data_IF_950902866808
#
_entry.id   IF_950902866808
#
_cell.length_a   1.000
_cell.length_b   1.000
_cell.length_c   1.000
_cell.angle_alpha   90.00
_cell.angle_beta   90.00
_cell.angle_gamma   90.00
#
_symmetry.space_group_name_H-M   'P 1'
#
loop_
_entity.id
_entity.type
_entity.pdbx_description
1 polymer ?
#
# COMPACT_ATOMS: atom_id res chain seq x y z
N UNK A 1 -17.92 2.26 -3.98
CA UNK A 1 -17.54 1.26 -4.28
C UNK A 1 -16.33 0.24 -4.09
N UNK A 2 -16.69 -1.07 -3.63
CA UNK A 2 -15.96 -1.61 -2.87
C UNK A 2 -15.23 -2.86 -3.86
N UNK A 3 -13.96 -2.44 -3.61
CA UNK A 3 -13.08 -3.11 -4.00
C UNK A 3 -12.33 -3.97 -3.44
N UNK A 4 -13.09 -4.78 -3.30
CA UNK A 4 -12.89 -6.62 -3.32
C UNK A 4 -12.92 -7.29 -4.77
N UNK A 5 -11.39 -7.37 -4.62
CA UNK A 5 -11.21 -8.35 -6.17
C UNK A 5 -11.26 -10.05 -5.37
N UNK A 6 -11.94 -10.88 -6.06
CA UNK A 6 -11.83 -11.97 -5.99
C UNK A 6 -10.57 -13.00 -6.54
N UNK A 7 -9.85 -13.52 -5.85
CA UNK A 7 -8.32 -14.13 -6.30
C UNK A 7 -8.52 -14.40 -7.96
N UNK A 8 -8.61 -13.47 -9.22
CA UNK A 8 -7.77 -13.54 -10.29
C UNK A 8 -7.24 -12.41 -10.85
N UNK A 9 -6.60 -12.54 -11.70
CA UNK A 9 -5.93 -11.80 -12.02
C UNK A 9 -6.12 -10.35 -12.33
N UNK A 10 -5.84 -8.61 -11.49
CA UNK A 10 -6.14 -7.84 -12.09
C UNK A 10 -6.42 -7.52 -12.95
N UNK A 11 -7.26 -6.22 -13.18
CA UNK A 11 -7.66 -6.33 -14.62
C UNK A 11 -6.37 -5.87 -15.45
N UNK A 12 -6.14 -5.10 -16.41
CA UNK A 12 -5.29 -4.57 -17.17
C UNK A 12 -5.71 -2.99 -17.16
N UNK A 13 -5.85 -2.20 -15.93
CA UNK A 13 -6.05 -1.01 -15.75
C UNK A 13 -5.18 -0.65 -14.33
N UNK A 14 -4.95 0.90 -15.18
CA UNK A 14 -3.75 1.54 -13.81
C UNK A 14 -4.08 1.61 -12.66
N UNK A 15 -5.45 1.51 -12.76
CA UNK A 15 -6.34 2.05 -11.11
C UNK A 15 -5.62 0.50 -10.43
N UNK A 16 -4.91 -0.45 -10.75
CA UNK A 16 -4.13 -1.61 -10.25
C UNK A 16 -2.95 -1.20 -9.69
N UNK A 17 -1.96 0.11 -9.75
CA UNK A 17 -1.26 0.70 -9.42
C UNK A 17 -1.12 1.69 -8.39
N UNK A 18 -2.34 1.49 -7.45
CA UNK A 18 -2.97 2.53 -6.31
C UNK A 18 -2.31 1.48 -4.96
N UNK A 19 -1.48 2.10 -4.42
CA UNK A 19 -0.74 1.73 -2.88
C UNK A 19 -2.11 1.29 -2.23
N UNK A 20 -3.28 1.80 -2.55
CA UNK A 20 -4.63 0.93 -2.13
C UNK A 20 -5.23 -0.05 -2.43
N UNK A 21 -4.60 -0.70 -3.94
CA UNK A 21 -5.14 -1.91 -4.24
C UNK A 21 -4.88 -2.80 -3.26
N UNK A 22 -5.90 -3.69 -3.77
CA UNK A 22 -5.77 -4.71 -2.69
C UNK A 22 -5.66 -6.32 -3.02
N UNK A 23 -4.29 -5.92 -2.44
CA UNK A 23 -3.36 -7.34 -2.77
C UNK A 23 -2.38 -7.56 -1.38
N UNK A 24 -2.20 -8.82 -1.14
CA UNK A 24 -1.16 -9.03 0.09
C UNK A 24 -0.02 -8.88 -0.06
N UNK A 25 0.30 -8.18 0.31
CA UNK A 25 1.66 -6.81 0.61
C UNK A 25 2.51 -7.67 1.43
N UNK A 26 3.70 -8.47 1.25
CA UNK A 26 4.15 -9.07 2.02
C UNK A 26 5.68 -8.21 2.76
N UNK A 27 5.52 -8.20 4.38
CA UNK A 27 6.83 -7.45 5.02
C UNK A 27 7.80 -8.49 5.68
N UNK A 28 8.45 -7.89 6.42
CA UNK A 28 9.66 -8.56 6.96
C UNK A 28 8.30 -8.81 8.66
N UNK A 29 7.64 -9.25 9.11
CA UNK A 29 7.00 -10.22 10.39
C UNK A 29 5.45 -10.18 10.02
N UNK A 30 4.92 -10.00 8.51
CA UNK A 30 3.82 -10.35 8.50
C UNK A 30 3.37 -9.73 6.93
N UNK A 31 1.94 -9.77 6.53
CA UNK A 31 1.08 -9.70 5.17
C UNK A 31 0.28 -8.41 6.01
N UNK A 32 -0.36 -7.98 4.79
CA UNK A 32 -0.78 -6.78 4.73
C UNK A 32 -1.89 -6.55 3.86
N UNK A 33 -3.05 -6.33 3.88
CA UNK A 33 -4.23 -6.32 2.48
C UNK A 33 -4.00 -5.17 1.35
N UNK A 34 -2.57 -4.21 1.47
CA UNK A 34 -2.41 -3.54 0.14
C UNK A 34 -0.99 -3.08 0.87
N UNK A 35 -0.40 -2.78 -0.11
CA UNK A 35 0.79 -1.57 0.12
C UNK A 35 0.90 -0.23 1.18
N UNK A 36 -0.71 -0.02 1.35
CA UNK A 36 -0.67 1.75 1.58
C UNK A 36 -1.08 0.50 3.37
N UNK A 37 -1.49 -0.36 3.49
CA UNK A 37 -2.03 -0.98 5.04
C UNK A 37 -0.06 -1.30 5.78
N UNK A 38 0.60 -1.80 4.54
CA UNK A 38 2.03 -1.94 5.08
C UNK A 38 2.71 -0.75 5.78
N UNK A 39 2.42 0.37 4.62
CA UNK A 39 3.43 1.46 4.60
C UNK A 39 2.98 1.54 6.12
N UNK A 40 1.72 2.05 6.59
CA UNK A 40 1.42 2.79 7.87
C UNK A 40 1.46 1.90 8.74
N UNK A 41 1.13 0.55 8.42
CA UNK A 41 1.46 -0.10 9.86
C UNK A 41 2.95 0.01 10.49
N UNK A 42 3.92 0.06 9.78
CA UNK A 42 5.56 0.35 9.37
C UNK A 42 5.94 1.52 10.15
N UNK A 43 5.06 2.69 9.78
CA UNK A 43 5.58 3.67 10.39
C UNK A 43 5.04 3.91 11.99
N UNK A 44 4.05 3.25 12.66
CA UNK A 44 4.10 2.94 13.60
C UNK A 44 4.55 2.48 15.08
N UNK A 45 4.77 2.95 16.27
CA UNK A 45 5.62 2.54 16.95
C UNK A 45 5.22 0.95 17.68
N UNK A 46 3.94 1.11 18.43
CA UNK A 46 3.09 0.00 18.86
C UNK A 46 2.32 -0.81 18.17
N UNK A 47 2.46 -1.85 18.27
CA UNK A 47 1.73 -3.33 17.91
C UNK A 47 0.28 -3.09 17.86
N UNK A 48 -0.26 -2.38 18.85
CA UNK A 48 -1.80 -2.40 18.96
C UNK A 48 -2.30 -1.91 17.43
N UNK A 49 -1.25 -0.11 17.31
CA UNK A 49 -1.93 0.53 16.18
C UNK A 49 -1.26 -0.40 14.55
N UNK A 50 -0.33 -1.67 14.79
CA UNK A 50 0.24 -2.03 13.40
C UNK A 50 -1.36 -2.92 13.33
N UNK A 51 -2.00 -3.63 14.25
CA UNK A 51 -3.06 -4.71 14.30
C UNK A 51 -3.72 -4.05 13.99
N UNK A 52 -4.61 -2.48 14.49
CA UNK A 52 -5.77 -2.01 13.67
C UNK A 52 -5.66 -0.96 12.12
N UNK A 53 -4.47 -1.22 12.09
CA UNK A 53 -4.29 -1.09 10.75
C UNK A 53 -4.51 -1.98 9.72
N UNK A 54 -3.89 -2.83 10.27
CA UNK A 54 -4.02 -4.42 9.54
C UNK A 54 -5.18 -5.13 9.36
N UNK A 55 -6.25 -4.44 10.10
CA UNK A 55 -7.49 -5.24 10.60
C UNK A 55 -8.92 -4.02 9.56
N UNK A 56 -8.30 -2.97 9.40
CA UNK A 56 -9.12 -2.31 8.45
C UNK A 56 -9.46 -2.19 7.00
N UNK A 57 -10.72 -2.89 6.48
CA UNK A 57 -11.34 -3.69 5.28
C UNK A 57 -11.12 -1.85 4.46
N UNK A 58 -11.03 -0.80 4.17
CA UNK A 58 -10.88 0.70 3.87
C UNK A 58 -9.75 0.66 3.63
N UNK A 59 -8.75 0.67 2.56
CA UNK A 59 -7.36 0.90 2.70
C UNK A 59 -7.20 2.72 2.28
N UNK A 60 -8.28 3.50 2.40
CA UNK A 60 -8.70 4.85 1.87
C UNK A 60 -8.89 5.34 3.61
N UNK A 61 -8.94 4.87 4.44
CA UNK A 61 -9.45 4.88 5.80
C UNK A 61 -8.09 4.99 6.47
N UNK A 62 -7.03 3.65 6.91
CA UNK A 62 -5.69 3.53 6.91
C UNK A 62 -5.28 4.48 7.44
N UNK A 63 -4.94 6.04 6.26
CA UNK A 63 -3.63 7.09 7.62
C UNK A 63 -4.60 7.42 8.58
N UNK A 64 -5.89 7.84 8.89
CA UNK A 64 -6.82 8.38 9.92
C UNK A 64 -6.81 7.43 11.50
N UNK A 65 -6.73 6.15 10.80
CA UNK A 65 -6.17 4.90 11.81
C UNK A 65 -5.18 5.22 12.17
N UNK A 66 -4.21 5.32 11.47
CA UNK A 66 -2.53 5.60 11.91
C UNK A 66 -1.90 6.60 12.29
N UNK A 67 -3.41 7.45 12.25
CA UNK A 67 -2.48 9.32 13.07
C UNK A 67 -3.64 9.12 14.53
N UNK A 68 -3.99 7.64 14.48
CA UNK A 68 -4.08 7.97 16.16
C UNK A 68 -3.15 7.31 17.15
N UNK A 69 -1.96 7.30 16.34
CA UNK A 69 -0.98 6.17 17.00
C UNK A 69 0.27 6.85 16.99
N UNK A 70 0.92 6.84 18.00
CA UNK A 70 2.30 7.32 17.70
C UNK A 70 3.73 6.55 16.82
N UNK A 71 3.86 7.49 15.73
CA UNK A 71 4.30 7.56 14.84
C UNK A 71 6.29 7.14 15.36
N UNK A 72 6.77 6.48 14.52
CA UNK A 72 8.35 5.95 15.34
C UNK A 72 9.11 7.17 14.79
N UNK A 73 9.99 7.37 15.77
CA UNK A 73 10.65 9.00 15.55
C UNK A 73 11.84 8.84 14.48
N UNK A 74 12.08 7.89 14.02
CA UNK A 74 12.93 8.36 12.84
C UNK A 74 12.22 7.78 11.36
N UNK A 75 10.72 7.61 11.28
CA UNK A 75 9.88 7.73 10.22
C UNK A 75 10.27 8.64 9.02
N UNK A 76 10.30 10.09 9.64
CA UNK A 76 10.41 10.82 8.54
C UNK A 76 11.85 10.84 7.62
N UNK A 77 12.87 10.08 8.27
CA UNK A 77 14.17 9.87 7.37
C UNK A 77 13.90 8.73 6.81
N UNK A 78 13.16 7.49 7.15
CA UNK A 78 13.57 6.21 6.76
C UNK A 78 12.09 5.75 5.53
N UNK A 79 11.03 6.64 5.76
CA UNK A 79 9.82 6.57 4.87
C UNK A 79 9.65 6.33 3.24
N UNK A 80 10.47 6.92 2.60
CA UNK A 80 11.22 6.94 1.28
C UNK A 80 11.59 5.38 0.79
N UNK A 81 12.76 5.03 1.65
CA UNK A 81 13.25 3.72 1.64
C UNK A 81 12.27 3.00 1.85
N UNK A 82 11.22 2.70 2.77
CA UNK A 82 10.31 1.91 3.05
C UNK A 82 9.49 1.44 2.05
N UNK A 83 9.02 2.52 1.80
CA UNK A 83 8.09 2.72 0.33
C UNK A 83 8.57 2.15 -1.25
N UNK A 84 10.11 2.59 -1.18
CA UNK A 84 10.99 1.67 -2.27
C UNK A 84 10.88 0.12 -2.31
N UNK A 85 11.22 -0.51 -0.91
CA UNK A 85 10.95 -1.25 -0.54
C UNK A 85 9.87 -2.12 -0.80
N UNK A 86 8.80 -1.79 -0.59
CA UNK A 86 7.83 -2.09 -0.59
C UNK A 86 6.94 -2.47 -2.29
N UNK A 87 7.34 -1.30 -2.97
CA UNK A 87 7.29 -1.19 -4.33
C UNK A 87 7.78 -2.30 -4.68
N UNK A 88 8.68 -2.45 -4.73
CA UNK A 88 10.02 -3.47 -5.09
C UNK A 88 9.74 -4.45 -4.83
N UNK A 89 8.95 -5.51 -3.81
CA UNK A 89 8.62 -6.17 -3.04
C UNK A 89 7.52 -6.81 -3.89
N UNK A 90 6.64 -5.71 -4.06
CA UNK A 90 4.82 -6.24 -4.18
C UNK A 90 5.37 -6.38 -5.89
N UNK A 91 5.96 -5.56 -7.16
CA UNK A 91 6.15 -6.12 -8.16
C UNK A 91 6.59 -6.97 -8.49
N UNK A 92 7.61 -7.48 -7.56
CA UNK A 92 8.18 -8.60 -7.80
C UNK A 92 7.98 -10.23 -7.23
N UNK A 93 6.71 -10.27 -6.54
CA UNK A 93 5.74 -11.03 -5.95
C UNK A 93 4.34 -10.97 -6.66
N UNK A 94 4.17 -10.14 -7.50
CA UNK A 94 2.80 -9.98 -8.32
C UNK A 94 3.13 -9.49 -9.84
N UNK A 95 3.68 -10.49 -10.78
CA UNK A 95 3.71 -10.13 -12.18
C UNK A 95 2.86 -9.85 -12.91
N UNK A 96 1.72 -10.10 -12.79
CA UNK A 96 0.77 -9.00 -12.99
C UNK A 96 0.31 -7.82 -13.03
N UNK A 97 1.00 -7.42 -11.92
CA UNK A 97 1.17 -5.89 -11.70
C UNK A 97 2.16 -5.42 -12.03
N UNK A 98 2.90 -6.19 -12.30
CA UNK A 98 4.48 -5.43 -12.72
C UNK A 98 4.07 -5.59 -14.36
N UNK A 99 3.03 -6.47 -15.03
CA UNK A 99 2.77 -6.54 -16.75
C UNK A 99 2.07 -4.96 -16.63
N UNK A 100 1.08 -4.82 -15.93
CA UNK A 100 0.57 -3.60 -15.92
C UNK A 100 1.79 -2.17 -15.83
N UNK A 101 2.53 -2.21 -14.74
CA UNK A 101 3.56 -0.99 -14.63
C UNK A 101 4.42 -1.14 -15.70
N UNK A 102 4.84 -1.99 -16.49
CA UNK A 102 5.46 -1.54 -17.57
C UNK A 102 4.74 -1.43 -18.62
N UNK A 103 3.78 -1.79 -19.24
CA UNK A 103 2.60 -1.24 -19.86
C UNK A 103 2.36 -0.21 -20.01
N UNK A 104 2.54 0.82 -19.24
CA UNK A 104 2.90 2.67 -19.03
C UNK A 104 3.47 2.85 -19.86
N UNK A 105 4.58 2.10 -20.23
CA UNK A 105 6.00 2.63 -21.09
C UNK A 105 6.30 3.92 -20.18
N UNK A 106 6.95 4.89 -21.19
CA UNK A 106 7.39 6.01 -20.73
C UNK A 106 6.50 7.35 -19.97
N UNK A 107 5.17 6.54 -19.94
CA UNK A 107 3.77 7.36 -19.60
C UNK A 107 4.13 7.84 -18.12
N UNK A 108 4.19 9.20 -17.72
CA UNK A 108 4.14 9.82 -16.40
C UNK A 108 3.23 9.15 -15.37
N UNK A 109 3.37 8.33 -14.34
CA UNK A 109 2.44 8.01 -13.52
C UNK A 109 2.20 9.62 -12.38
N UNK A 110 1.32 9.06 -12.05
CA UNK A 110 1.00 10.56 -11.44
C UNK A 110 -0.71 10.11 -10.19
N UNK A 111 -0.05 10.23 -9.14
CA UNK A 111 -0.76 10.11 -8.13
C UNK A 111 -1.92 10.78 -7.61
N UNK A 112 -3.24 10.67 -8.17
CA UNK A 112 -4.39 11.99 -7.67
C UNK A 112 -4.96 11.60 -6.42
N UNK A 113 -4.75 12.00 -5.35
CA UNK A 113 -5.30 11.54 -4.05
C UNK A 113 -6.78 12.36 -4.24
N UNK A 114 -7.89 11.88 -3.81
CA UNK A 114 -9.30 12.50 -3.95
C UNK A 114 -9.62 13.15 -2.87
N UNK A 115 -8.80 13.44 -2.12
CA UNK A 115 -8.87 14.63 -1.45
C UNK A 115 -8.86 16.09 -1.86
N UNK A 116 -10.18 16.54 -2.20
CA UNK A 116 -10.49 18.14 -3.14
C UNK A 116 -9.37 19.20 -1.86
N UNK A 117 -8.22 19.66 -3.20
CA UNK A 117 -7.56 20.56 -2.78
C UNK A 117 -7.88 22.00 -2.68
#
# INVERSE_FOLDING_TARGET
>A
MNFAHPAGPPPRDPAALRNEFPVETPVAGGTYPSLHHAFHALSILDDAGREAVAAEPMGMRVPYIAAEYPERPEWPAVRLAVMTELLRAEFREHPDLADILVSTGDARIVYQSLEPR
#
